data_IF_534384183929
#
_entry.id   IF_534384183929
#
_cell.length_a   1.000
_cell.length_b   1.000
_cell.length_c   1.000
_cell.angle_alpha   90.00
_cell.angle_beta   90.00
_cell.angle_gamma   90.00
#
_symmetry.space_group_name_H-M   'P 1'
#
loop_
_entity.id
_entity.type
_entity.pdbx_description
1 polymer ?
#
# COMPACT_ATOMS: atom_id res chain seq x y z
N UNK A 1 25.59 2.94 46.55
CA UNK A 1 25.79 3.90 45.80
C UNK A 1 26.48 3.44 44.66
N UNK A 2 25.49 2.54 43.55
CA UNK A 2 25.91 2.13 42.20
C UNK A 2 24.59 1.97 41.13
N UNK A 3 24.28 2.54 40.78
CA UNK A 3 23.39 2.26 39.15
C UNK A 3 22.47 3.39 38.31
N UNK A 4 22.87 3.96 37.60
CA UNK A 4 22.42 3.93 36.01
C UNK A 4 23.35 4.17 35.01
N UNK A 5 23.77 3.50 34.30
CA UNK A 5 24.71 4.01 32.70
C UNK A 5 24.42 2.83 31.72
N UNK A 6 23.39 2.49 32.45
CA UNK A 6 23.01 0.70 30.83
C UNK A 6 22.18 1.25 29.70
N UNK A 7 21.06 2.18 30.98
CA UNK A 7 19.75 2.74 29.63
C UNK A 7 19.88 3.93 28.35
N UNK A 8 21.44 4.52 28.54
CA UNK A 8 21.33 5.64 27.13
C UNK A 8 22.01 5.43 26.05
N UNK A 9 22.95 4.39 26.27
CA UNK A 9 23.47 3.47 25.15
C UNK A 9 22.56 2.66 24.27
N UNK A 10 21.86 2.19 25.07
CA UNK A 10 20.68 1.29 23.86
C UNK A 10 19.77 1.89 23.62
N UNK A 11 18.93 3.10 23.52
CA UNK A 11 18.54 3.62 23.19
C UNK A 11 19.21 4.79 21.81
N UNK A 12 20.09 5.13 21.75
CA UNK A 12 20.92 5.67 21.11
C UNK A 12 21.78 4.65 19.97
N UNK A 13 21.82 3.64 19.90
CA UNK A 13 22.12 2.26 18.79
C UNK A 13 21.01 2.63 18.33
N UNK A 14 19.65 1.90 18.97
CA UNK A 14 18.16 1.91 18.19
C UNK A 14 17.98 3.42 17.23
N UNK A 15 18.02 4.89 17.98
CA UNK A 15 17.79 5.93 16.97
C UNK A 15 18.88 5.75 16.17
N UNK A 16 20.04 5.50 15.98
CA UNK A 16 21.27 5.86 15.40
C UNK A 16 20.96 4.76 14.06
N UNK A 17 20.29 3.75 14.00
CA UNK A 17 20.09 2.54 13.01
C UNK A 17 18.84 2.80 12.71
N UNK A 18 17.72 3.10 13.23
CA UNK A 18 16.77 3.67 12.60
C UNK A 18 17.13 4.98 11.75
N UNK A 19 17.21 6.20 12.29
CA UNK A 19 17.86 7.42 11.32
C UNK A 19 18.74 6.92 10.43
N UNK A 20 19.64 5.86 10.04
CA UNK A 20 20.31 5.21 8.95
C UNK A 20 19.28 4.97 8.17
N UNK A 21 18.61 3.63 8.70
CA UNK A 21 18.01 2.89 7.80
C UNK A 21 16.91 3.80 7.24
N UNK A 22 15.72 5.14 7.59
CA UNK A 22 15.12 6.30 7.17
C UNK A 22 16.07 6.96 5.71
N UNK A 23 16.93 7.07 6.46
CA UNK A 23 17.83 8.20 5.77
C UNK A 23 18.19 7.35 4.18
N UNK A 24 18.51 6.24 4.32
CA UNK A 24 18.88 5.30 2.72
C UNK A 24 18.00 4.94 2.20
N UNK A 25 16.49 4.86 3.33
CA UNK A 25 15.27 4.90 2.35
C UNK A 25 14.50 5.71 1.59
N UNK A 26 14.92 6.85 2.48
CA UNK A 26 14.50 8.30 1.14
C UNK A 26 15.45 8.40 0.08
N UNK A 27 16.90 8.36 0.27
CA UNK A 27 17.64 8.38 -0.60
C UNK A 27 17.78 7.39 -1.08
N UNK A 28 17.29 6.81 -1.30
CA UNK A 28 17.04 5.50 -2.20
C UNK A 28 15.61 5.73 -2.89
N UNK A 29 14.57 6.20 -2.67
CA UNK A 29 13.84 6.80 -3.33
C UNK A 29 14.32 7.99 -4.55
N UNK A 30 14.49 9.01 -3.81
CA UNK A 30 15.50 9.91 -4.46
C UNK A 30 15.77 9.59 -5.69
N UNK A 31 16.78 8.49 -5.41
CA UNK A 31 18.01 7.92 -6.18
C UNK A 31 16.70 7.50 -7.82
N UNK A 32 15.93 6.81 -7.68
CA UNK A 32 14.87 5.86 -8.00
C UNK A 32 13.96 6.75 -9.16
N UNK A 33 13.31 8.17 -8.51
CA UNK A 33 12.69 9.10 -9.19
C UNK A 33 13.36 9.52 -10.14
N UNK A 34 15.14 10.28 -9.61
CA UNK A 34 15.56 11.14 -10.60
C UNK A 34 15.97 10.04 -11.32
N UNK A 35 16.19 8.89 -11.26
CA UNK A 35 16.65 7.60 -12.35
C UNK A 35 14.97 7.65 -13.71
N UNK A 36 14.13 8.23 -13.47
CA UNK A 36 12.97 7.98 -14.17
C UNK A 36 12.96 9.19 -14.69
N UNK A 37 13.69 10.30 -14.60
CA UNK A 37 13.50 12.02 -15.67
C UNK A 37 13.10 12.06 -16.32
N UNK A 38 14.25 10.92 -17.22
CA UNK A 38 14.44 10.31 -18.77
C UNK A 38 12.99 9.99 -19.35
N UNK A 39 12.11 9.68 -18.41
CA UNK A 39 11.11 9.15 -18.94
C UNK A 39 9.79 10.08 -18.55
N UNK A 40 9.58 10.47 -17.80
CA UNK A 40 8.59 11.76 -17.20
C UNK A 40 8.77 12.70 -17.87
N UNK A 41 9.71 13.11 -17.92
CA UNK A 41 9.95 14.33 -18.91
C UNK A 41 9.18 14.57 -19.96
N UNK A 42 9.26 13.29 -21.15
CA UNK A 42 8.41 13.47 -22.64
C UNK A 42 7.02 13.40 -22.23
N UNK A 43 6.61 12.55 -20.91
CA UNK A 43 4.86 11.78 -21.02
C UNK A 43 4.72 13.45 -19.95
N UNK A 44 5.10 14.40 -19.55
CA UNK A 44 4.55 15.74 -19.31
C UNK A 44 4.35 16.51 -20.67
N UNK A 45 5.20 16.41 -21.68
CA UNK A 45 5.21 17.12 -22.68
C UNK A 45 4.23 16.17 -23.86
N UNK A 46 4.36 15.06 -23.38
CA UNK A 46 3.49 14.15 -25.14
C UNK A 46 2.12 13.73 -24.68
N UNK A 47 1.88 13.58 -23.00
CA UNK A 47 0.92 12.91 -22.35
C UNK A 47 1.52 11.23 -22.16
N UNK A 48 0.48 10.09 -22.04
CA UNK A 48 0.73 8.55 -22.03
C UNK A 48 1.20 8.39 -20.55
N UNK A 49 1.93 8.82 -19.84
CA UNK A 49 1.98 8.70 -18.60
C UNK A 49 3.64 7.97 -18.60
N UNK A 50 3.55 7.13 -17.78
CA UNK A 50 4.92 6.19 -17.83
C UNK A 50 4.58 5.02 -16.48
N UNK A 51 4.36 4.04 -17.69
CA UNK A 51 3.82 2.64 -16.83
C UNK A 51 4.72 1.81 -15.43
N UNK A 52 3.85 1.39 -14.95
CA UNK A 52 4.50 1.04 -13.40
C UNK A 52 6.00 -0.19 -13.79
N UNK A 53 5.57 -0.73 -14.75
CA UNK A 53 6.52 -1.86 -15.32
C UNK A 53 7.92 -1.20 -16.17
N UNK A 54 7.68 0.33 -16.52
CA UNK A 54 9.03 0.90 -17.15
C UNK A 54 9.48 1.67 -16.03
N UNK A 55 8.73 1.97 -15.14
CA UNK A 55 10.21 2.50 -13.97
C UNK A 55 11.13 2.00 -14.15
N UNK A 56 12.39 3.07 -13.07
CA UNK A 56 14.04 2.50 -13.05
C UNK A 56 13.56 1.49 -12.27
N UNK A 57 14.15 0.19 -12.28
CA UNK A 57 14.64 -0.93 -11.66
C UNK A 57 14.43 -0.88 -10.38
N UNK A 58 15.05 0.17 -9.43
CA UNK A 58 15.74 0.51 -8.11
C UNK A 58 14.28 1.06 -7.57
N UNK A 59 13.52 1.97 -8.36
CA UNK A 59 11.77 2.20 -7.66
C UNK A 59 10.93 1.01 -6.87
N UNK A 60 10.82 -0.20 -7.70
CA UNK A 60 10.28 -1.13 -6.66
C UNK A 60 10.81 -1.78 -5.64
N UNK A 61 12.46 -2.02 -5.52
CA UNK A 61 13.04 -1.93 -4.11
C UNK A 61 12.41 -0.59 -3.07
N UNK A 62 12.90 0.59 -4.24
CA UNK A 62 12.97 2.09 -3.05
C UNK A 62 11.41 1.91 -2.81
N UNK A 63 10.39 1.59 -2.76
CA UNK A 63 8.60 1.90 -2.69
C UNK A 63 8.40 0.62 -1.40
N UNK A 64 8.86 -0.03 -1.98
CA UNK A 64 8.85 -1.40 -0.82
C UNK A 64 9.50 -1.30 0.59
N UNK A 65 11.07 -0.97 0.61
CA UNK A 65 11.51 -0.29 1.30
C UNK A 65 10.78 0.89 2.54
N UNK A 66 10.37 2.05 1.51
CA UNK A 66 9.42 2.91 2.08
C UNK A 66 8.62 2.54 3.49
N UNK A 67 7.58 1.57 2.50
CA UNK A 67 6.81 1.66 3.26
C UNK A 67 6.54 0.38 4.24
N UNK A 68 7.62 -0.08 4.31
CA UNK A 68 8.14 -1.65 5.39
C UNK A 68 7.75 -1.27 6.73
N UNK A 69 8.57 0.01 7.01
CA UNK A 69 8.60 0.58 8.61
C UNK A 69 7.23 0.33 9.09
N UNK A 70 6.32 1.18 8.56
CA UNK A 70 4.79 1.45 8.24
C UNK A 70 3.44 0.49 8.66
N UNK A 71 4.22 -0.32 7.96
CA UNK A 71 3.73 -1.86 7.92
C UNK A 71 3.90 -2.85 9.02
N UNK A 72 5.12 -2.92 9.36
CA UNK A 72 6.18 -3.67 10.25
C UNK A 72 5.45 -3.40 11.53
N UNK A 73 4.83 -2.11 11.94
CA UNK A 73 4.96 -1.12 13.25
C UNK A 73 3.65 -0.85 13.34
N UNK A 74 2.74 -0.77 12.18
CA UNK A 74 1.35 -0.57 12.64
C UNK A 74 0.27 -1.73 11.83
N UNK A 75 0.66 -2.44 10.97
CA UNK A 75 -0.12 -3.31 10.29
C UNK A 75 -0.98 -4.74 11.32
N UNK A 76 -0.06 -5.03 11.82
CA UNK A 76 -1.06 -5.97 12.61
C UNK A 76 -1.44 -5.11 14.29
N UNK A 77 -0.67 -4.54 14.81
CA UNK A 77 -1.11 -4.03 16.39
C UNK A 77 -2.03 -3.19 16.36
N UNK A 78 -2.62 -2.08 14.98
CA UNK A 78 -2.95 -1.28 15.00
C UNK A 78 -4.12 -0.90 13.91
N UNK A 79 -3.79 -1.34 13.06
CA UNK A 79 -4.84 -1.13 11.68
C UNK A 79 -5.68 -1.62 12.02
N UNK A 80 -5.47 -3.46 11.46
CA UNK A 80 -5.87 -4.66 11.50
C UNK A 80 -7.10 -4.45 12.46
N UNK A 81 -6.88 -4.03 14.01
CA UNK A 81 -7.39 -3.87 15.23
C UNK A 81 -8.43 -2.70 14.64
N UNK A 82 -8.08 -1.77 13.86
CA UNK A 82 -8.82 -0.76 13.96
C UNK A 82 -10.52 -1.30 13.01
N UNK A 83 -10.15 -1.84 12.71
CA UNK A 83 -11.52 -2.54 11.40
C UNK A 83 -12.44 -3.82 12.33
N UNK A 84 -13.53 -3.48 12.47
CA UNK A 84 -14.59 -4.17 12.99
C UNK A 84 -14.77 -5.43 12.38
N UNK A 85 -14.43 -6.18 13.76
CA UNK A 85 -14.44 -7.70 13.85
C UNK A 85 -13.26 -8.30 12.90
N UNK A 86 -12.87 -7.31 12.00
CA UNK A 86 -11.49 -8.45 11.48
C UNK A 86 -10.98 -9.10 12.02
N UNK A 87 -10.41 -8.89 12.88
CA UNK A 87 -9.08 -10.06 13.71
C UNK A 87 -9.98 -10.62 14.25
N UNK A 88 -10.62 -11.08 14.44
CA UNK A 88 -11.20 -12.25 15.10
C UNK A 88 -11.95 -13.00 14.05
N UNK A 89 -11.94 -13.08 12.59
CA UNK A 89 -12.21 -13.18 11.26
C UNK A 89 -10.76 -13.66 10.82
N UNK A 90 -9.52 -13.26 11.22
CA UNK A 90 -8.12 -13.62 10.72
C UNK A 90 -7.96 -15.14 11.75
N UNK A 91 -7.75 -14.66 13.24
CA UNK A 91 -7.65 -15.58 14.13
C UNK A 91 -8.25 -16.97 13.88
N UNK A 92 -10.47 -17.35 13.32
CA UNK A 92 -10.51 -18.22 12.79
C UNK A 92 -10.22 -18.97 11.64
N UNK A 93 -9.70 -18.53 10.97
CA UNK A 93 -9.56 -18.62 9.41
C UNK A 93 -10.26 -17.94 8.55
N UNK A 94 -9.68 -16.83 8.23
CA UNK A 94 -10.30 -16.11 6.59
C UNK A 94 -9.50 -15.78 5.62
N UNK A 95 -10.32 -15.52 4.30
CA UNK A 95 -10.02 -15.57 3.09
C UNK A 95 -10.03 -14.36 2.89
N UNK A 96 -8.04 -13.55 2.61
CA UNK A 96 -7.89 -12.49 2.45
C UNK A 96 -7.31 -12.60 0.53
N UNK A 97 -7.72 -11.24 0.05
CA UNK A 97 -6.73 -10.91 -0.40
C UNK A 97 -5.73 -9.51 -0.25
N UNK A 98 -4.81 -9.35 -1.02
CA UNK A 98 -3.80 -8.23 -1.14
C UNK A 98 -3.65 -7.89 -2.08
N UNK A 99 -4.59 -6.89 -2.70
CA UNK A 99 -4.18 -6.22 -4.14
C UNK A 99 -3.38 -5.19 -4.40
N UNK A 100 -2.53 -5.58 -5.60
CA UNK A 100 -1.44 -4.91 -5.54
C UNK A 100 -0.50 -4.49 -4.89
N UNK A 101 0.01 -6.14 -4.21
CA UNK A 101 0.74 -6.81 -3.84
C UNK A 101 2.26 -6.36 -3.24
N UNK A 102 2.35 -6.13 -4.99
CA UNK A 102 4.06 -5.75 -5.14
C UNK A 102 4.96 -6.74 -4.79
N UNK A 103 5.65 -6.83 -4.11
CA UNK A 103 6.85 -7.82 -3.59
C UNK A 103 6.23 -8.46 -2.28
N UNK A 104 4.87 -8.09 -1.97
CA UNK A 104 4.14 -8.97 -0.70
C UNK A 104 4.71 -8.67 0.94
N UNK A 105 5.39 -7.61 0.80
CA UNK A 105 5.47 -7.62 2.01
C UNK A 105 4.36 -7.29 3.52
N UNK A 106 3.05 -6.89 2.76
CA UNK A 106 1.92 -6.64 3.70
C UNK A 106 1.38 -8.27 4.10
N UNK A 107 1.40 -9.10 2.50
CA UNK A 107 0.98 -10.28 2.77
C UNK A 107 1.30 -11.15 3.62
N UNK A 108 3.25 -10.85 3.59
CA UNK A 108 3.49 -12.31 4.68
C UNK A 108 3.39 -11.41 6.06
N UNK A 109 3.23 -10.31 6.33
CA UNK A 109 3.37 -9.99 7.65
C UNK A 109 1.88 -10.14 8.81
N UNK A 110 0.62 -10.22 7.45
CA UNK A 110 -0.60 -10.77 7.80
C UNK A 110 -0.66 -12.32 7.91
N UNK A 111 0.47 -13.04 6.80
CA UNK A 111 0.31 -14.32 7.13
C UNK A 111 1.28 -15.09 8.18
N UNK A 112 2.02 -13.92 8.42
CA UNK A 112 2.83 -14.57 9.58
C UNK A 112 1.84 -14.67 10.82
N UNK A 113 1.04 -13.34 11.28
CA UNK A 113 0.29 -13.08 12.21
C UNK A 113 -0.88 -13.77 12.61
N UNK A 114 -1.27 -14.35 10.84
CA UNK A 114 -2.61 -15.22 11.28
C UNK A 114 -2.38 -16.56 10.29
N UNK A 115 -1.62 -17.69 11.05
CA UNK A 115 -2.02 -18.81 10.19
C UNK A 115 -2.92 -19.48 10.07
N UNK A 116 -4.14 -19.50 10.67
CA UNK A 116 -4.80 -20.30 10.29
C UNK A 116 -5.66 -19.24 8.98
N UNK A 117 -5.72 -18.43 8.60
CA UNK A 117 -6.31 -17.84 7.61
C UNK A 117 -5.08 -17.90 6.26
N UNK A 118 -6.00 -17.87 4.79
CA UNK A 118 -5.16 -18.02 3.51
C UNK A 118 -5.25 -15.97 3.28
N UNK A 119 -4.27 -16.50 2.29
CA UNK A 119 -3.88 -14.88 2.06
C UNK A 119 -3.15 -15.11 0.57
N UNK A 120 -4.21 -14.67 -0.42
CA UNK A 120 -3.78 -14.45 -1.75
C UNK A 120 -3.32 -12.77 -2.42
N UNK A 121 -2.08 -13.11 -2.98
CA UNK A 121 -1.29 -11.47 -3.11
C UNK A 121 -1.56 -11.76 -4.59
N UNK A 122 -2.14 -10.72 -5.24
CA UNK A 122 -2.52 -10.06 -6.60
C UNK A 122 -1.44 -8.98 -7.02
N UNK A 123 -0.92 -9.37 -8.36
CA UNK A 123 -0.23 -7.24 -8.75
C UNK A 123 -0.51 -7.64 -10.37
N UNK A 124 -0.46 -6.62 -11.09
CA UNK A 124 -0.78 -7.17 -12.56
C UNK A 124 0.39 -7.22 -13.23
N UNK A 125 2.14 -7.10 -12.30
CA UNK A 125 3.61 -6.98 -12.96
C UNK A 125 3.96 -8.01 -12.52
N UNK A 126 4.34 -8.91 -13.30
CA UNK A 126 4.61 -10.56 -13.11
C UNK A 126 6.02 -10.62 -12.22
N UNK A 127 7.35 -9.45 -12.53
CA UNK A 127 8.40 -9.65 -11.97
C UNK A 127 7.89 -8.92 -10.01
N UNK A 128 7.33 -8.04 -9.75
CA UNK A 128 6.61 -8.08 -8.52
C UNK A 128 6.09 -9.46 -7.92
N UNK A 129 5.37 -10.21 -8.88
CA UNK A 129 4.69 -11.93 -8.11
C UNK A 129 5.48 -12.61 -8.00
N UNK A 130 6.85 -12.38 -8.30
CA UNK A 130 8.01 -13.57 -8.68
C UNK A 130 8.26 -13.35 -7.70
N UNK A 131 8.88 -11.54 -7.16
CA UNK A 131 9.70 -11.62 -5.71
C UNK A 131 9.30 -11.94 -4.66
N UNK A 132 7.67 -11.72 -4.49
CA UNK A 132 6.55 -12.10 -3.62
C UNK A 132 6.60 -13.54 -2.81
N UNK A 133 6.95 -14.14 -4.35
CA UNK A 133 6.73 -15.29 -4.09
C UNK A 133 8.18 -16.28 -3.57
N UNK A 134 9.10 -15.66 -3.99
CA UNK A 134 10.38 -15.83 -3.44
C UNK A 134 10.82 -15.31 -1.81
N UNK A 135 10.23 -14.35 -1.66
CA UNK A 135 10.65 -13.73 -0.20
C UNK A 135 9.60 -14.73 0.37
N UNK A 136 8.09 -15.53 0.36
CA UNK A 136 7.35 -16.05 0.78
C UNK A 136 8.32 -17.41 1.31
N UNK A 137 8.55 -17.85 0.08
CA UNK A 137 9.48 -18.91 1.29
C UNK A 137 10.38 -18.64 1.89
N UNK A 138 11.08 -17.50 1.87
CA UNK A 138 12.50 -17.31 2.43
C UNK A 138 12.05 -17.21 4.11
N UNK A 139 10.75 -16.62 4.32
CA UNK A 139 10.21 -16.18 5.23
C UNK A 139 8.92 -17.17 5.72
N UNK A 140 8.91 -18.05 5.71
CA UNK A 140 8.34 -19.81 6.05
C UNK A 140 6.72 -19.64 5.80
N UNK A 141 6.74 -18.90 5.00
CA UNK A 141 4.91 -18.56 5.07
C UNK A 141 3.81 -18.85 3.78
N UNK A 142 4.64 -19.65 3.07
CA UNK A 142 4.13 -20.24 1.73
C UNK A 142 3.10 -21.14 1.55
N UNK A 143 3.00 -22.03 3.30
CA UNK A 143 1.66 -22.80 3.40
C UNK A 143 0.33 -22.07 3.44
N UNK A 144 0.12 -20.43 3.56
CA UNK A 144 -0.68 -20.01 3.96
C UNK A 144 -1.02 -18.68 2.95
N UNK A 145 -0.05 -18.66 1.74
CA UNK A 145 -0.08 -17.95 1.25
C UNK A 145 -0.15 -17.89 -0.54
N UNK A 146 -0.37 -17.16 -1.71
CA UNK A 146 -0.16 -17.34 -2.95
C UNK A 146 0.00 -16.13 -3.33
N UNK A 147 0.66 -16.20 -4.44
CA UNK A 147 0.84 -15.09 -5.71
C UNK A 147 0.71 -15.25 -6.75
N UNK A 148 -0.62 -14.19 -7.23
CA UNK A 148 -0.92 -14.32 -9.14
C UNK A 148 -0.89 -13.19 -9.31
N UNK A 149 -0.53 -13.33 -10.60
CA UNK A 149 -0.39 -11.81 -11.92
C UNK A 149 -1.74 -11.58 -11.85
N UNK A 150 -2.63 -10.63 -11.44
CA UNK A 150 -3.97 -10.19 -12.01
C UNK A 150 -3.99 -8.45 -11.83
N UNK A 151 -4.85 -7.89 -12.48
CA UNK A 151 -5.35 -6.69 -12.43
C UNK A 151 -6.06 -6.46 -11.07
N UNK A 152 -6.20 -5.08 -10.68
CA UNK A 152 -7.02 -4.84 -9.53
C UNK A 152 -8.94 -4.83 -9.97
N UNK A 153 -8.87 -4.85 -11.61
CA UNK A 153 -10.28 -4.82 -11.95
C UNK A 153 -11.25 -6.51 -12.35
N UNK A 154 -9.63 -7.48 -12.05
CA UNK A 154 -10.20 -8.62 -13.34
C UNK A 154 -9.55 -9.76 -11.98
N UNK A 155 -8.74 -9.43 -10.90
CA UNK A 155 -8.77 -10.60 -9.94
C UNK A 155 -9.44 -11.91 -9.76
N UNK A 156 -8.97 -13.03 -9.74
CA UNK A 156 -9.97 -13.87 -9.26
C UNK A 156 -10.28 -14.32 -8.46
N UNK A 157 -11.33 -15.18 -7.43
CA UNK A 157 -11.93 -14.91 -6.78
C UNK A 157 -12.86 -14.09 -6.21
N UNK A 158 -13.85 -15.27 -5.05
CA UNK A 158 -14.95 -14.46 -4.27
C UNK A 158 -15.26 -14.70 -2.84
N UNK A 159 -16.23 -14.21 -2.27
CA UNK A 159 -15.95 -14.80 -1.03
C UNK A 159 -15.17 -14.31 0.15
N UNK A 160 -14.48 -13.35 -0.15
CA UNK A 160 -13.26 -12.65 0.83
C UNK A 160 -14.00 -12.10 2.21
N UNK A 161 -13.22 -12.48 2.94
CA UNK A 161 -13.52 -12.08 4.36
C UNK A 161 -13.02 -10.28 4.34
N UNK A 162 -11.59 -10.40 4.14
CA UNK A 162 -10.86 -8.82 4.16
C UNK A 162 -10.02 -9.05 2.28
N UNK A 163 -10.39 -7.77 1.69
CA UNK A 163 -9.70 -7.53 0.69
C UNK A 163 -8.89 -5.87 0.98
N UNK A 164 -7.47 -5.85 0.63
CA UNK A 164 -6.95 -4.77 1.53
C UNK A 164 -6.03 -4.05 0.22
N UNK A 165 -6.14 -2.90 -0.18
CA UNK A 165 -4.97 -2.39 -0.79
C UNK A 165 -3.89 -1.30 0.52
N UNK A 166 -2.62 -1.62 -0.12
CA UNK A 166 -1.82 -1.01 0.22
C UNK A 166 -1.16 0.03 0.08
N UNK A 167 -1.35 1.28 0.01
CA UNK A 167 -0.69 2.48 -0.61
C UNK A 167 -0.61 2.64 -2.93
N UNK A 168 -1.92 2.03 -3.06
CA UNK A 168 -1.80 1.50 -4.57
C UNK A 168 -3.19 1.92 -5.22
N UNK A 169 -4.39 2.41 -4.51
CA UNK A 169 -5.48 2.78 -4.99
C UNK A 169 -5.28 4.05 -5.86
N UNK A 170 -4.09 5.05 -5.43
CA UNK A 170 -4.36 6.03 -6.10
C UNK A 170 -3.45 5.93 -7.44
N UNK A 171 -2.52 5.36 -7.67
CA UNK A 171 -1.93 4.76 -8.66
C UNK A 171 -2.63 4.09 -9.82
N UNK A 172 -4.05 3.55 -9.20
CA UNK A 172 -4.76 3.03 -10.22
C UNK A 172 -4.93 3.70 -11.29
N UNK A 173 -5.41 3.53 -12.75
CA UNK A 173 -5.81 4.02 -13.75
C UNK A 173 -7.04 4.43 -13.83
N UNK A 174 -7.89 2.78 -13.39
CA UNK A 174 -9.40 2.79 -13.25
C UNK A 174 -9.49 2.39 -11.74
N UNK A 175 -9.30 3.51 -10.61
CA UNK A 175 -9.79 3.03 -8.91
C UNK A 175 -11.50 3.06 -8.87
N UNK A 176 -12.36 3.19 -9.50
CA UNK A 176 -13.49 2.90 -9.47
C UNK A 176 -13.61 1.39 -9.81
N UNK A 177 -13.35 1.42 -11.03
CA UNK A 177 -13.78 -0.28 -11.94
C UNK A 177 -12.87 -1.25 -10.62
N UNK A 178 -11.58 -0.71 -9.92
CA UNK A 178 -11.09 -1.20 -9.18
C UNK A 178 -12.14 -1.70 -7.50
N UNK A 179 -12.90 -0.55 -7.09
CA UNK A 179 -13.51 -0.62 -6.13
C UNK A 179 -14.96 -1.71 -6.54
N UNK A 180 -15.36 -1.33 -7.87
CA UNK A 180 -16.55 -2.40 -8.07
C UNK A 180 -16.18 -4.01 -7.45
N UNK A 181 -14.87 -3.98 -8.34
CA UNK A 181 -14.72 -5.35 -8.34
C UNK A 181 -14.34 -5.76 -6.92
N UNK A 182 -14.13 -5.27 -6.22
CA UNK A 182 -13.77 -5.49 -4.75
C UNK A 182 -15.10 -5.44 -3.73
N UNK A 183 -16.08 -4.68 -4.44
CA UNK A 183 -17.50 -4.98 -3.62
C UNK A 183 -18.03 -6.49 -4.48
N UNK A 184 -17.70 -6.69 -5.28
CA UNK A 184 -18.03 -7.67 -5.83
C UNK A 184 -18.08 -9.24 -5.10
N UNK A 185 -16.55 -8.84 -5.07
CA UNK A 185 -15.57 -10.21 -4.14
C UNK A 185 -15.33 -10.29 -3.22
N UNK A 186 -16.07 -9.26 -2.04
CA UNK A 186 -16.33 -9.52 -0.64
C UNK A 186 -17.53 -10.12 -0.70
N UNK A 187 -17.34 -11.47 0.70
CA UNK A 187 -18.79 -11.47 1.37
C UNK A 187 -19.61 -10.21 2.19
N UNK A 188 -20.84 -10.34 2.31
CA UNK A 188 -21.45 -9.35 2.17
C UNK A 188 -20.80 -8.98 3.99
N UNK A 189 -20.70 -9.60 4.69
CA UNK A 189 -20.02 -9.04 6.09
C UNK A 189 -18.71 -8.79 5.89
N UNK A 190 -18.36 -8.61 4.59
CA UNK A 190 -16.54 -8.95 4.37
C UNK A 190 -16.25 -7.35 4.25
N UNK A 191 -15.06 -6.91 4.46
CA UNK A 191 -14.12 -5.72 4.64
C UNK A 191 -13.46 -5.25 3.52
N UNK A 192 -12.96 -3.79 3.10
CA UNK A 192 -12.17 -3.41 2.69
C UNK A 192 -11.71 -2.71 2.65
N UNK A 193 -9.80 -3.02 3.57
CA UNK A 193 -9.06 -1.63 3.75
C UNK A 193 -8.28 -1.33 2.95
N UNK A 194 -8.32 0.48 2.86
CA UNK A 194 -7.41 1.08 1.76
C UNK A 194 -6.29 1.22 3.17
N UNK A 195 -5.15 1.41 2.66
CA UNK A 195 -4.25 2.19 3.38
C UNK A 195 -3.95 2.95 1.88
N UNK A 196 -3.81 4.80 2.38
CA UNK A 196 -3.52 5.45 1.29
C UNK A 196 -2.02 6.67 2.15
N UNK A 197 -1.84 7.37 1.62
CA UNK A 197 -0.88 8.37 1.80
C UNK A 197 -1.94 9.09 2.63
N UNK A 198 -1.15 10.01 3.80
CA UNK A 198 -2.28 10.85 3.89
C UNK A 198 -2.03 12.36 3.50
N UNK A 199 -3.22 12.51 3.36
CA UNK A 199 -3.31 13.89 2.14
C UNK A 199 -4.55 14.73 2.95
N UNK A 200 -4.70 16.01 3.25
CA UNK A 200 -5.71 16.69 3.68
C UNK A 200 -6.87 16.99 2.53
N UNK A 201 -7.73 17.34 3.05
CA UNK A 201 -8.75 17.61 1.90
C UNK A 201 -8.81 19.25 0.52
N UNK A 202 -7.72 19.91 1.47
CA UNK A 202 -7.64 21.29 1.13
C UNK A 202 -5.76 21.59 0.80
N UNK A 203 -4.98 22.11 -0.15
CA UNK A 203 -3.71 22.32 -0.39
C UNK A 203 -3.20 22.88 0.81
N UNK A 204 -3.74 23.92 1.91
CA UNK A 204 -3.25 24.31 2.97
C UNK A 204 -3.00 23.33 4.09
N UNK A 205 -3.51 22.25 3.95
CA UNK A 205 -3.42 21.17 5.02
C UNK A 205 -2.24 20.27 4.89
N UNK A 206 -2.13 20.41 3.42
CA UNK A 206 -0.97 19.75 2.83
C UNK A 206 0.65 20.49 2.59
N UNK A 207 0.40 21.73 2.99
CA UNK A 207 1.90 22.32 3.37
C UNK A 207 2.49 22.50 4.81
N UNK A 208 3.18 21.21 4.72
CA UNK A 208 3.89 20.57 5.55
C UNK A 208 5.20 19.49 4.86
N UNK A 209 6.11 18.81 5.42
CA UNK A 209 6.86 18.02 5.19
C UNK A 209 6.64 16.96 4.54
N UNK A 210 5.79 16.12 4.79
CA UNK A 210 4.84 14.83 4.69
C UNK A 210 3.98 15.36 2.82
N UNK A 211 3.31 16.54 3.18
CA UNK A 211 2.42 16.48 2.14
C UNK A 211 3.87 17.11 0.75
N UNK A 212 4.96 17.56 0.98
CA UNK A 212 5.93 17.83 0.22
C UNK A 212 6.77 16.79 -0.48
N UNK A 213 6.78 15.79 0.30
CA UNK A 213 7.07 14.14 0.02
C UNK A 213 6.06 13.98 -1.25
N UNK A 214 5.08 13.51 -0.68
CA UNK A 214 3.89 13.05 -1.40
C UNK A 214 3.38 13.56 -2.90
N UNK A 215 3.41 14.93 -2.77
CA UNK A 215 3.35 15.57 -3.76
C UNK A 215 4.74 15.64 -5.09
N UNK A 216 5.65 15.60 -4.52
CA UNK A 216 7.01 15.10 -5.29
C UNK A 216 6.88 14.02 -6.03
N UNK A 217 6.37 12.58 -4.84
CA UNK A 217 6.34 11.03 -5.23
C UNK A 217 5.10 11.22 -6.48
N UNK A 218 3.80 11.99 -6.14
CA UNK A 218 3.28 11.86 -6.85
C UNK A 218 3.52 12.74 -8.15
N UNK A 219 3.96 13.51 -8.20
CA UNK A 219 4.39 13.85 -9.62
C UNK A 219 5.00 13.16 -10.82
N UNK A 220 6.17 12.89 -9.84
CA UNK A 220 7.05 11.71 -10.64
C UNK A 220 7.26 10.13 -10.97
N UNK A 221 6.16 9.72 -10.06
CA UNK A 221 5.59 8.25 -9.65
C UNK A 221 4.14 8.30 -10.56
N UNK A 222 3.48 8.36 -9.15
CA UNK A 222 1.81 8.09 -8.90
C UNK A 222 0.92 8.54 -10.20
N UNK A 223 1.34 9.73 -10.57
CA UNK A 223 0.25 10.63 -11.69
C UNK A 223 0.86 10.06 -12.69
N UNK A 224 2.09 9.67 -13.62
CA UNK A 224 2.38 9.15 -14.31
C UNK A 224 1.90 7.45 -14.59
N UNK A 225 2.01 6.70 -13.47
CA UNK A 225 1.62 5.81 -13.93
C UNK A 225 0.61 5.38 -14.06
N UNK A 226 -0.81 6.05 -13.22
CA UNK A 226 -1.75 6.19 -13.33
C UNK A 226 -2.32 6.71 -14.90
N UNK A 227 -1.74 7.45 -15.61
CA UNK A 227 -2.18 7.98 -16.58
C UNK A 227 -1.56 7.16 -17.96
N UNK A 228 -0.51 6.13 -17.71
CA UNK A 228 -0.28 4.96 -18.55
C UNK A 228 -1.16 3.85 -18.99
N UNK A 229 -2.52 3.67 -17.75
CA UNK A 229 -3.43 2.88 -17.69
C UNK A 229 -4.48 3.43 -18.23
N UNK A 230 -5.27 2.45 -18.55
CA UNK A 230 -6.68 2.17 -19.27
C UNK A 230 -8.02 3.64 -18.01
N UNK A 231 -8.37 4.56 -18.47
CA UNK A 231 -9.57 5.55 -17.70
C UNK A 231 -8.20 6.28 -17.38
N UNK A 232 -7.06 6.23 -16.59
CA UNK A 232 -6.00 7.07 -16.13
C UNK A 232 -6.66 8.35 -15.51
N UNK A 233 -7.40 7.88 -14.15
CA UNK A 233 -8.05 8.88 -13.40
C UNK A 233 -6.78 9.78 -12.72
N UNK A 234 -5.42 9.34 -12.53
CA UNK A 234 -4.45 10.07 -12.18
C UNK A 234 -4.85 10.75 -10.30
N UNK A 235 -5.26 10.00 -9.87
CA UNK A 235 -5.27 10.34 -8.08
C UNK A 235 -4.39 10.60 -7.53
N UNK A 236 -3.39 10.07 -7.40
CA UNK A 236 -1.38 10.38 -7.29
C UNK A 236 -1.90 10.03 -5.49
N UNK A 237 -1.02 10.24 -4.92
CA UNK A 237 -0.32 10.60 -3.34
C UNK A 237 -1.52 11.29 -2.92
N UNK A 238 -1.67 12.56 -3.46
CA UNK A 238 -2.23 13.60 -2.46
C UNK A 238 -3.73 13.79 -2.77
N UNK A 239 -4.38 12.08 -3.35
CA UNK A 239 -6.03 12.36 -3.40
C UNK A 239 -6.27 11.52 -1.93
N UNK A 240 -6.97 13.10 -1.87
CA UNK A 240 -7.38 12.78 -0.69
C UNK A 240 -8.77 12.26 0.33
N UNK A 241 -9.34 12.33 1.50
CA UNK A 241 -10.24 11.47 1.86
C UNK A 241 -11.54 11.30 0.90
N UNK A 242 -11.88 12.74 0.49
CA UNK A 242 -13.31 13.04 -0.12
C UNK A 242 -13.18 12.42 -1.58
N UNK A 243 -11.79 12.76 -2.12
CA UNK A 243 -11.75 11.67 -3.49
C UNK A 243 -11.72 10.17 -3.45
N UNK A 244 -11.30 9.67 -2.66
CA UNK A 244 -11.22 7.86 -1.72
C UNK A 244 -12.51 7.84 -1.79
N UNK A 245 -13.11 8.27 -0.79
CA UNK A 245 -14.73 8.11 -0.61
C UNK A 245 -15.65 8.03 -1.86
N UNK A 246 -15.39 9.39 -2.78
CA UNK A 246 -16.16 9.62 -4.29
C UNK A 246 -15.88 8.10 -4.76
N UNK A 247 -15.12 8.04 -5.19
CA UNK A 247 -14.35 6.41 -5.60
C UNK A 247 -14.97 5.29 -5.03
N UNK A 248 -14.56 4.88 -3.91
CA UNK A 248 -14.97 3.98 -2.88
C UNK A 248 -16.85 3.77 -3.37
N UNK A 249 -17.46 5.04 -3.27
CA UNK A 249 -18.82 4.92 -3.30
C UNK A 249 -19.45 4.35 -4.40
N UNK A 250 -18.85 5.63 -5.59
CA UNK A 250 -18.64 4.71 -7.32
C UNK A 250 -18.53 3.14 -7.58
N UNK A 251 -17.72 2.56 -6.83
CA UNK A 251 -17.61 1.07 -6.91
C UNK A 251 -18.82 0.29 -5.93
N UNK A 252 -20.09 1.05 -5.38
CA UNK A 252 -20.80 0.31 -4.74
C UNK A 252 -21.40 0.32 -3.07
N UNK A 253 -20.02 0.91 -2.34
CA UNK A 253 -20.07 0.59 -1.25
C UNK A 253 -20.98 1.90 -0.64
N UNK A 254 -21.08 1.28 0.09
CA UNK A 254 -22.61 2.17 0.87
C UNK A 254 -21.93 3.38 2.61
N UNK A 255 -20.93 2.02 3.29
CA UNK A 255 -20.29 2.16 4.66
C UNK A 255 -18.83 2.62 4.27
N UNK A 256 -18.25 3.90 4.26
CA UNK A 256 -17.09 4.16 4.22
C UNK A 256 -16.17 5.19 5.73
N UNK A 257 -15.59 4.37 6.15
CA UNK A 257 -15.08 5.26 7.50
C UNK A 257 -13.70 5.74 7.81
N UNK A 258 -12.88 6.26 8.25
CA UNK A 258 -11.47 6.04 9.10
C UNK A 258 -11.61 5.34 9.79
N UNK A 259 -10.32 4.00 9.94
CA UNK A 259 -10.87 3.37 10.88
C UNK A 259 -9.22 4.24 11.89
N UNK A 260 -8.04 4.39 11.23
CA UNK A 260 -6.79 4.61 11.82
C UNK A 260 -6.13 6.00 11.00
N UNK A 261 -5.27 6.47 11.18
CA UNK A 261 -4.54 7.48 10.59
C UNK A 261 -2.90 7.17 11.36
N UNK A 262 -1.97 7.30 10.62
CA UNK A 262 -0.76 7.90 11.16
C UNK A 262 -0.14 9.16 10.51
N UNK A 263 1.28 9.22 10.90
CA UNK A 263 1.55 10.80 9.89
C UNK A 263 1.96 10.86 8.35
N UNK A 264 1.59 9.63 7.72
CA UNK A 264 2.18 9.27 6.62
C UNK A 264 1.16 8.50 6.12
N UNK A 265 -0.11 7.97 6.58
CA UNK A 265 -0.90 6.83 5.77
C UNK A 265 -2.38 7.14 6.85
N UNK A 266 -3.82 7.27 5.74
CA UNK A 266 -4.96 7.41 6.23
C UNK A 266 -5.29 5.84 5.93
N UNK A 267 -5.92 5.14 7.08
CA UNK A 267 -6.81 3.50 6.78
C UNK A 267 -7.96 3.94 6.99
N UNK A 268 -8.69 3.39 5.70
CA UNK A 268 -9.93 3.70 5.08
C UNK A 268 -10.87 2.45 5.48
N UNK A 269 -11.66 2.33 6.03
CA UNK A 269 -12.42 1.08 6.22
C UNK A 269 -13.70 1.10 5.47
N UNK A 270 -14.06 0.16 4.03
CA UNK A 270 -15.20 0.16 3.51
C UNK A 270 -16.25 -1.02 3.51
N UNK A 271 -17.38 -1.21 3.61
CA UNK A 271 -18.28 -2.11 3.66
C UNK A 271 -19.11 -1.99 2.24
N UNK A 272 -20.05 -3.38 2.44
CA UNK A 272 -21.17 -2.91 1.06
C UNK A 272 -22.19 -2.99 1.26
#
# INVERSE_FOLDING_TARGET
>A
MHRRAGSSRQIDIKLISCIRCLSQTILGCMAAIHANLEKVQPAFKNGGGVAWGDQSTCMFCAVARFFRPGYQNHLVSEWLPALDGVVVKLERGARVADVGCGHGVSTMLMAKAFPNSEFIGYDFHPSSIEAAKAHAAENGVSANTRFEVATATNYPGKDFDLVAFFDCLHDMGDPAGAAAHVCQSLKPDGSWMIVEPMAGDRLEDNLNPVGRLYYGASTMVCVPTSLAQDVGAALGAQGDEARLRAVITAGGFRNVRRAAETPFNMILEARP
#
